data_IF_865151111262
#
_entry.id   IF_865151111262
#
_cell.length_a   1.000
_cell.length_b   1.000
_cell.length_c   1.000
_cell.angle_alpha   90.00
_cell.angle_beta   90.00
_cell.angle_gamma   90.00
#
_symmetry.space_group_name_H-M   'P 1'
#
loop_
_entity.id
_entity.type
_entity.pdbx_description
1 polymer ?
#
# COMPACT_ATOMS: atom_id res chain seq x y z
N UNK A 1 70.68 -20.61 6.56
CA UNK A 1 70.39 -19.68 5.78
C UNK A 1 68.81 -19.82 4.69
N UNK A 2 67.57 -19.86 5.49
CA UNK A 2 66.46 -19.40 4.37
C UNK A 2 65.27 -18.68 5.34
N UNK A 3 64.64 -17.17 5.15
CA UNK A 3 64.46 -16.24 5.35
C UNK A 3 62.68 -16.91 4.81
N UNK A 4 61.90 -17.41 6.14
CA UNK A 4 60.74 -17.56 5.25
C UNK A 4 60.02 -15.75 6.05
N UNK A 5 59.37 -15.11 4.70
CA UNK A 5 58.39 -14.29 4.60
C UNK A 5 56.94 -14.04 5.20
N UNK A 6 57.12 -13.27 6.32
CA UNK A 6 55.65 -13.06 6.66
C UNK A 6 54.57 -12.60 5.83
N UNK A 7 53.78 -13.21 5.27
CA UNK A 7 52.51 -13.11 4.81
C UNK A 7 51.45 -12.77 5.77
N UNK A 8 50.88 -11.25 6.75
CA UNK A 8 49.73 -10.92 6.82
C UNK A 8 48.92 -11.08 5.98
N UNK A 9 48.26 -11.74 5.56
CA UNK A 9 46.99 -11.60 5.41
C UNK A 9 46.16 -10.29 5.47
N UNK A 10 46.27 -9.56 5.28
CA UNK A 10 45.09 -8.11 5.86
C UNK A 10 43.43 -8.55 5.66
N UNK A 11 42.51 -9.24 6.25
CA UNK A 11 41.67 -9.34 5.59
C UNK A 11 40.45 -8.47 6.07
N UNK A 12 40.55 -7.28 4.85
CA UNK A 12 39.91 -6.70 4.94
C UNK A 12 38.00 -7.62 4.67
N UNK A 13 37.06 -7.26 6.04
CA UNK A 13 36.27 -7.43 6.44
C UNK A 13 35.20 -6.26 5.89
N UNK A 14 35.28 -6.12 4.43
CA UNK A 14 33.88 -5.32 3.56
C UNK A 14 32.62 -5.96 4.68
N UNK A 15 32.59 -4.45 5.51
CA UNK A 15 30.87 -4.42 6.50
C UNK A 15 30.12 -4.14 4.90
N UNK A 16 29.61 -5.04 4.66
CA UNK A 16 28.44 -4.97 3.10
C UNK A 16 27.26 -3.94 3.93
N UNK A 17 27.74 -2.87 3.63
CA UNK A 17 26.27 -1.94 3.23
C UNK A 17 25.35 -2.78 2.42
N UNK A 18 24.54 -3.54 2.98
CA UNK A 18 23.20 -3.72 1.97
C UNK A 18 22.84 -2.35 1.58
N UNK A 19 22.89 -2.21 0.10
CA UNK A 19 22.24 -0.92 -0.66
C UNK A 19 20.64 -1.19 -0.15
N UNK A 20 20.36 -0.27 0.53
CA UNK A 20 19.08 0.25 0.37
C UNK A 20 18.15 -0.31 -0.25
N UNK A 21 17.71 -0.94 -1.20
CA UNK A 21 16.97 -1.26 -2.23
C UNK A 21 16.09 -0.21 -2.16
N UNK A 22 15.15 0.57 -3.38
CA UNK A 22 14.28 1.12 -3.55
C UNK A 22 13.28 0.94 -2.87
N UNK A 23 12.73 1.43 -1.73
CA UNK A 23 11.24 0.90 -1.22
C UNK A 23 10.13 0.33 -1.84
N UNK A 24 9.95 1.36 -3.06
CA UNK A 24 9.05 0.71 -3.91
C UNK A 24 8.82 -0.44 -5.32
N UNK A 25 10.38 0.02 -5.03
CA UNK A 25 10.83 -1.50 -6.16
C UNK A 25 10.37 -2.75 -4.91
N UNK A 26 11.06 -2.71 -3.87
CA UNK A 26 11.01 -4.02 -2.94
C UNK A 26 9.58 -4.26 -2.38
N UNK A 27 8.86 -3.07 -2.66
CA UNK A 27 7.26 -3.46 -2.09
C UNK A 27 6.68 -3.54 -3.60
N UNK A 28 7.07 -3.23 -4.15
CA UNK A 28 5.96 -3.99 -5.45
C UNK A 28 6.49 -5.38 -5.70
N UNK A 29 7.78 -5.59 -5.62
CA UNK A 29 7.88 -7.03 -5.60
C UNK A 29 7.37 -8.23 -4.31
N UNK A 30 7.56 -7.62 -3.26
CA UNK A 30 6.58 -8.15 -2.17
C UNK A 30 5.30 -8.57 -2.76
N UNK A 31 4.46 -7.48 -2.76
CA UNK A 31 2.82 -7.33 -3.36
C UNK A 31 2.76 -8.37 -4.71
N UNK A 32 3.68 -8.33 -5.51
CA UNK A 32 3.46 -9.38 -6.65
C UNK A 32 3.46 -10.60 -6.14
N UNK A 33 4.53 -11.47 -5.33
CA UNK A 33 4.31 -12.53 -4.71
C UNK A 33 3.88 -12.54 -3.69
N UNK A 34 2.28 -12.44 -3.27
CA UNK A 34 1.35 -12.15 -2.35
C UNK A 34 0.17 -12.82 -3.03
N UNK A 35 0.11 -14.53 -2.17
CA UNK A 35 -1.16 -14.70 -2.64
C UNK A 35 -2.40 -14.21 -2.82
N UNK A 36 -3.36 -14.84 -3.71
CA UNK A 36 -4.89 -13.70 -4.18
C UNK A 36 -5.43 -13.89 -3.12
N UNK A 37 -5.86 -13.48 -1.87
CA UNK A 37 -6.95 -13.84 -1.05
C UNK A 37 -8.49 -13.18 -1.22
N UNK A 38 -8.20 -11.84 -1.90
CA UNK A 38 -9.56 -11.32 -2.38
C UNK A 38 -9.81 -10.95 -3.68
N UNK A 39 -10.09 -12.12 -4.90
CA UNK A 39 -10.12 -12.24 -5.56
C UNK A 39 -11.62 -11.43 -6.45
N UNK A 40 -12.44 -11.35 -5.75
CA UNK A 40 -13.69 -10.38 -6.36
C UNK A 40 -13.50 -9.02 -5.59
N UNK A 41 -12.31 -8.46 -5.32
CA UNK A 41 -11.85 -6.69 -4.83
C UNK A 41 -11.80 -6.01 -6.65
N UNK A 42 -12.29 -5.03 -6.14
CA UNK A 42 -12.92 -4.80 -5.89
C UNK A 42 -14.69 -4.63 -5.47
N UNK A 43 -15.36 -5.28 -4.30
CA UNK A 43 -17.01 -5.27 -4.06
C UNK A 43 -17.49 -3.84 -3.60
N UNK A 44 -18.48 -3.03 -3.51
CA UNK A 44 -19.13 -2.11 -3.52
C UNK A 44 -19.89 -2.15 -2.11
N UNK A 45 -20.09 -1.08 -1.04
CA UNK A 45 -20.53 -1.13 0.30
C UNK A 45 -19.43 -2.01 0.68
N UNK A 46 -18.42 -1.68 0.90
CA UNK A 46 -17.22 -2.73 1.74
C UNK A 46 -16.20 -1.67 2.45
N UNK A 47 -15.51 -1.68 2.93
CA UNK A 47 -14.20 -0.67 3.80
C UNK A 47 -13.15 -1.87 3.74
N UNK A 48 -11.65 -1.90 3.11
CA UNK A 48 -10.91 -2.78 2.77
C UNK A 48 -9.61 -1.82 3.58
N UNK A 49 -8.53 -3.01 4.28
CA UNK A 49 -7.71 -2.06 4.91
C UNK A 49 -6.47 -2.96 3.90
N UNK A 50 -5.90 -1.81 2.95
CA UNK A 50 -4.52 -2.37 2.21
C UNK A 50 -3.20 -1.89 3.29
N UNK A 51 -2.20 -2.94 2.26
CA UNK A 51 -1.15 -2.72 3.23
C UNK A 51 0.48 -3.09 2.22
N UNK A 52 1.16 -2.13 1.85
CA UNK A 52 2.35 -1.91 1.05
C UNK A 52 3.63 -1.57 2.08
N UNK A 53 4.94 -1.74 2.28
CA UNK A 53 5.58 -1.15 2.48
C UNK A 53 6.05 0.32 2.33
N UNK A 54 5.95 0.70 1.17
CA UNK A 54 6.06 2.19 0.59
C UNK A 54 5.10 3.20 1.46
N UNK A 55 3.80 2.91 1.38
CA UNK A 55 2.73 3.37 1.40
C UNK A 55 2.36 3.27 3.12
N UNK A 56 2.69 2.10 3.46
CA UNK A 56 2.02 1.39 4.73
C UNK A 56 0.68 1.27 4.97
N UNK A 57 -0.22 1.76 6.42
CA UNK A 57 -1.57 1.10 6.04
C UNK A 57 -2.32 1.43 5.34
N UNK A 58 -3.51 1.43 4.19
CA UNK A 58 -4.27 2.54 3.95
C UNK A 58 -5.79 1.72 4.16
N UNK A 59 -7.05 2.63 3.92
CA UNK A 59 -8.09 2.18 4.34
C UNK A 59 -9.53 2.57 3.53
N UNK A 60 -9.67 2.21 2.56
CA UNK A 60 -10.88 2.44 1.79
C UNK A 60 -12.39 2.05 1.65
N UNK A 61 -13.30 3.18 2.06
CA UNK A 61 -14.24 2.65 1.89
C UNK A 61 -15.01 2.62 0.37
N UNK A 62 -14.87 1.37 -0.43
CA UNK A 62 -15.91 2.02 -1.77
C UNK A 62 -17.53 1.61 -1.63
N UNK A 63 -18.42 2.42 -2.38
CA UNK A 63 -19.27 2.27 -2.44
C UNK A 63 -19.42 1.63 -4.16
N UNK A 64 -20.85 1.41 -4.30
CA UNK A 64 -20.89 0.62 -5.25
C UNK A 64 -21.75 1.72 -6.71
N UNK A 65 -21.86 2.75 -6.15
CA UNK A 65 -21.93 3.73 -7.17
C UNK A 65 -20.78 4.74 -7.58
N UNK A 66 -19.80 3.84 -7.80
CA UNK A 66 -18.38 4.73 -8.41
C UNK A 66 -17.65 5.38 -7.49
N UNK A 67 -18.21 6.06 -6.16
CA UNK A 67 -17.65 6.94 -5.06
C UNK A 67 -16.38 5.60 -4.05
N UNK A 68 -15.78 6.45 -3.67
CA UNK A 68 -15.18 5.37 -2.70
C UNK A 68 -14.15 6.96 -1.65
N UNK A 69 -13.79 6.43 -0.24
CA UNK A 69 -13.07 7.44 0.66
C UNK A 69 -11.86 6.94 1.26
N UNK A 70 -10.47 7.45 0.93
CA UNK A 70 -9.69 6.76 1.02
C UNK A 70 -8.86 7.69 2.46
N UNK A 71 -8.86 6.71 3.51
CA UNK A 71 -8.45 7.52 4.91
C UNK A 71 -6.56 6.67 4.85
N UNK A 72 -5.51 7.77 4.22
CA UNK A 72 -4.64 7.98 4.09
C UNK A 72 -3.09 8.53 4.89
N UNK A 73 -2.53 7.67 5.44
CA UNK A 73 -1.45 7.79 6.50
C UNK A 73 -1.17 8.98 6.25
N UNK A 74 -0.95 9.74 7.56
CA UNK A 74 -0.33 11.10 7.86
C UNK A 74 -1.64 11.99 7.26
N UNK A 75 -2.53 11.90 6.59
CA UNK A 75 -3.66 13.17 5.95
C UNK A 75 -4.84 13.60 7.29
N UNK A 76 -5.09 14.35 7.28
CA UNK A 76 -5.59 15.35 8.28
C UNK A 76 -7.40 14.87 8.08
N UNK A 77 -7.78 14.99 7.01
CA UNK A 77 -9.03 14.48 5.91
C UNK A 77 -8.89 13.47 5.15
N UNK A 78 -9.89 12.86 4.88
CA UNK A 78 -10.26 11.81 3.85
C UNK A 78 -10.24 12.48 2.87
N UNK A 79 -9.71 11.53 1.71
CA UNK A 79 -9.50 11.68 0.47
C UNK A 79 -11.07 11.36 -1.08
N UNK A 80 -11.47 12.30 -1.31
CA UNK A 80 -12.94 11.36 -1.68
C UNK A 80 -12.04 11.27 -3.06
N UNK A 81 -12.87 9.84 -3.44
CA UNK A 81 -12.16 9.40 -4.95
C UNK A 81 -13.06 8.84 -5.76
N UNK A 82 -13.02 8.91 -6.84
CA UNK A 82 -14.02 8.02 -7.62
C UNK A 82 -13.30 6.80 -8.43
N UNK A 83 -13.70 5.67 -8.07
CA UNK A 83 -13.24 4.07 -8.82
C UNK A 83 -14.38 3.85 -10.27
N UNK A 84 -13.33 3.11 -10.85
CA UNK A 84 -14.06 2.66 -11.78
C UNK A 84 -13.40 1.33 -12.78
N UNK A 85 -14.26 -0.08 -13.29
CA UNK A 85 -13.09 -1.17 -13.43
C UNK A 85 -13.23 -0.98 -14.92
N UNK A 86 -12.13 -1.36 -15.71
CA UNK A 86 -12.17 -1.18 -17.35
C UNK A 86 -11.38 -2.92 -17.85
N UNK A 87 -11.13 -2.63 -19.35
CA UNK A 87 -10.69 -3.76 -19.47
C UNK A 87 -11.11 -4.83 -19.54
N UNK A 88 -12.43 -4.77 -19.68
CA UNK A 88 -13.43 -6.40 -19.40
C UNK A 88 -12.86 -7.05 -18.22
N UNK A 89 -12.35 -6.10 -16.86
CA UNK A 89 -12.11 -6.38 -15.27
C UNK A 89 -10.58 -6.59 -15.37
N UNK A 90 -9.60 -6.22 -16.20
CA UNK A 90 -8.24 -6.21 -15.84
C UNK A 90 -7.98 -4.96 -14.99
N UNK A 91 -8.45 -3.91 -15.02
CA UNK A 91 -7.91 -2.39 -14.40
C UNK A 91 -8.77 -2.44 -13.73
N UNK A 92 -7.98 -1.92 -12.42
CA UNK A 92 -8.72 -0.81 -11.58
C UNK A 92 -8.32 0.43 -11.48
N UNK A 93 -9.29 1.64 -11.88
CA UNK A 93 -8.98 2.69 -11.96
C UNK A 93 -9.32 3.64 -10.94
N UNK A 94 -8.22 4.29 -10.28
CA UNK A 94 -8.76 5.16 -9.45
C UNK A 94 -8.54 6.59 -9.91
N UNK A 95 -9.33 8.08 -9.27
CA UNK A 95 -9.77 9.25 -9.54
C UNK A 95 -9.65 9.56 -8.20
N UNK A 96 -8.22 10.32 -7.78
CA UNK A 96 -8.22 11.09 -7.12
C UNK A 96 -8.37 12.58 -7.36
N UNK A 97 -8.95 13.66 -6.27
CA UNK A 97 -8.75 14.92 -6.63
C UNK A 97 -7.86 15.84 -7.37
N UNK A 98 -7.77 16.82 -8.02
CA UNK A 98 -7.12 17.39 -8.85
C UNK A 98 -5.84 18.07 -8.05
N UNK A 99 -6.29 18.75 -6.79
CA UNK A 99 -5.32 18.81 -5.86
C UNK A 99 -4.92 18.21 -4.85
N UNK A 100 -4.70 16.72 -5.40
CA UNK A 100 -3.76 15.83 -4.28
C UNK A 100 -2.53 15.42 -5.36
N UNK A 101 -2.03 15.32 -3.77
CA UNK A 101 -0.34 14.82 -4.54
C UNK A 101 -0.39 13.32 -3.75
N UNK A 102 0.23 12.21 -4.49
CA UNK A 102 0.95 10.68 -4.06
C UNK A 102 2.35 11.16 -3.56
N UNK A 103 2.95 11.59 -2.08
CA UNK A 103 3.93 11.47 -2.13
C UNK A 103 4.96 10.30 -1.99
N UNK A 104 4.52 9.00 -2.55
CA UNK A 104 5.15 8.17 -2.62
C UNK A 104 5.64 7.58 -4.37
N UNK A 105 4.74 7.98 -5.21
CA UNK A 105 4.89 7.45 -6.86
C UNK A 105 4.87 8.75 -6.82
N UNK A 106 5.19 10.22 -6.47
CA UNK A 106 5.34 11.69 -6.85
C UNK A 106 4.49 12.33 -8.40
N UNK A 107 3.56 11.47 -7.74
CA UNK A 107 2.23 11.93 -9.33
C UNK A 107 0.80 12.56 -8.44
N UNK A 108 0.45 13.57 -9.58
CA UNK A 108 -0.77 14.62 -8.86
C UNK A 108 -1.93 13.74 -9.13
N UNK A 109 -2.51 14.16 -8.75
CA UNK A 109 -4.59 13.65 -8.93
C UNK A 109 -4.97 14.44 -9.97
N UNK A 110 -6.29 14.43 -10.70
CA UNK A 110 -7.06 14.79 -11.21
C UNK A 110 -8.00 14.06 -12.64
N UNK A 111 -7.13 13.64 -12.60
CA UNK A 111 -7.35 11.67 -13.96
C UNK A 111 -7.86 11.17 -13.35
N UNK A 112 -8.39 9.56 -13.96
CA UNK A 112 -8.46 8.63 -13.28
C UNK A 112 -6.52 7.79 -14.17
N UNK A 113 -6.05 6.89 -12.83
CA UNK A 113 -4.58 6.10 -12.96
C UNK A 113 -5.37 4.97 -12.91
N UNK A 114 -4.98 3.59 -13.99
CA UNK A 114 -5.58 2.42 -13.89
C UNK A 114 -4.15 1.68 -12.84
N UNK A 115 -4.71 0.38 -13.04
CA UNK A 115 -4.02 -0.54 -12.39
C UNK A 115 -3.79 -1.83 -12.41
N UNK A 116 -3.34 -2.96 -12.57
CA UNK A 116 -3.77 -4.32 -12.94
C UNK A 116 -4.26 -4.43 -11.29
N UNK A 117 -6.20 -5.23 -11.88
CA UNK A 117 -6.80 -5.37 -10.71
C UNK A 117 -6.36 -6.20 -9.74
N UNK A 118 -5.88 -7.13 -10.30
CA UNK A 118 -5.36 -8.68 -9.83
C UNK A 118 -3.95 -8.14 -8.39
N UNK A 119 -3.31 -7.37 -9.10
CA UNK A 119 -2.01 -6.67 -8.54
C UNK A 119 -2.43 -5.56 -7.02
N UNK A 120 -3.13 -4.79 -7.23
CA UNK A 120 -4.60 -3.72 -6.09
C UNK A 120 -4.53 -5.01 -5.50
N UNK A 121 -5.23 -5.92 -5.71
CA UNK A 121 -5.86 -7.03 -4.90
C UNK A 121 -5.31 -7.56 -3.71
N UNK A 122 -4.12 -7.75 -4.01
CA UNK A 122 -2.76 -8.31 -3.41
C UNK A 122 -2.77 -7.24 -2.25
N UNK A 123 -2.88 -6.20 -2.78
CA UNK A 123 -2.59 -5.20 -1.04
C UNK A 123 -3.46 -5.37 -0.22
N UNK A 124 -4.43 -6.11 -0.35
CA UNK A 124 -5.53 -6.12 0.35
C UNK A 124 -5.59 -7.24 1.47
N UNK A 125 -5.40 -6.65 3.09
CA UNK A 125 -5.23 -7.69 3.73
C UNK A 125 -6.43 -8.01 4.84
N UNK A 126 -7.22 -6.80 5.13
CA UNK A 126 -8.75 -7.39 5.75
C UNK A 126 -9.56 -6.74 4.65
N UNK A 127 -11.09 -6.67 4.94
CA UNK A 127 -11.85 -5.94 5.08
C UNK A 127 -12.95 -5.69 5.91
N UNK A 128 -13.77 -5.00 6.24
CA UNK A 128 -15.24 -4.71 6.66
C UNK A 128 -16.59 -4.90 5.69
N UNK A 129 -17.82 -4.98 6.41
CA UNK A 129 -19.16 -4.56 5.75
C UNK A 129 -19.11 -3.45 6.01
N UNK A 130 -19.48 -2.72 5.01
CA UNK A 130 -20.11 -1.27 4.98
C UNK A 130 -18.69 0.17 5.30
N UNK A 131 -19.77 1.27 5.93
CA UNK A 131 -18.53 2.15 6.12
C UNK A 131 -18.36 2.26 7.73
N UNK A 132 -17.76 1.56 8.88
CA UNK A 132 -17.78 1.39 10.01
C UNK A 132 -17.25 2.87 10.16
N UNK A 133 -16.71 3.31 10.11
CA UNK A 133 -16.01 4.61 9.99
C UNK A 133 -16.53 5.88 9.43
N UNK A 134 -17.21 5.76 8.70
CA UNK A 134 -18.06 6.70 8.39
C UNK A 134 -17.27 7.76 7.38
N UNK A 135 -16.22 7.31 6.39
CA UNK A 135 -15.48 7.81 5.67
C UNK A 135 -16.27 8.17 4.45
N UNK A 136 -17.88 8.59 4.58
CA UNK A 136 -18.52 8.87 3.58
C UNK A 136 -19.10 10.01 3.67
N UNK A 137 -18.44 10.64 5.22
CA UNK A 137 -18.76 11.93 5.20
C UNK A 137 -17.73 13.04 5.31
N UNK A 138 -16.77 12.77 4.80
CA UNK A 138 -15.96 13.74 4.23
C UNK A 138 -14.92 13.49 6.04
N UNK A 139 -14.83 13.22 6.53
CA UNK A 139 -14.29 13.22 7.60
C UNK A 139 -13.48 11.99 8.11
N UNK A 140 -12.03 12.00 8.80
CA UNK A 140 -11.37 10.67 9.45
C UNK A 140 -11.43 10.45 10.82
N UNK A 141 -11.62 9.50 11.22
CA UNK A 141 -11.78 8.80 13.13
C UNK A 141 -10.59 9.87 13.59
N UNK A 142 -9.11 9.34 13.28
CA UNK A 142 -8.28 10.23 13.25
C UNK A 142 -7.30 10.02 12.30
N UNK A 143 -5.88 10.96 12.97
CA UNK A 143 -4.94 11.10 12.06
C UNK A 143 -4.10 9.08 11.93
N UNK A 144 -4.78 8.45 10.33
CA UNK A 144 -3.64 7.25 10.63
C UNK A 144 -1.97 7.29 10.45
N UNK A 145 -1.12 6.69 11.30
CA UNK A 145 -0.16 6.59 11.17
C UNK A 145 0.34 5.26 10.32
N UNK A 146 1.37 5.34 9.33
CA UNK A 146 1.69 4.20 7.99
C UNK A 146 1.94 2.92 9.08
N UNK A 147 1.92 3.03 10.02
CA UNK A 147 2.28 1.61 10.62
C UNK A 147 1.27 1.34 11.60
N UNK A 148 0.16 2.24 11.83
CA UNK A 148 -0.83 1.86 13.32
C UNK A 148 -2.63 1.49 12.08
N UNK A 149 -2.59 0.39 11.92
CA UNK A 149 -4.06 -0.42 10.95
C UNK A 149 -4.88 -0.34 12.68
N UNK A 150 -5.97 0.10 11.98
CA UNK A 150 -7.18 0.58 12.58
C UNK A 150 -7.59 -1.46 13.77
N UNK A 151 -7.96 -1.38 15.02
CA UNK A 151 -7.83 -2.44 15.83
C UNK A 151 -9.03 -3.29 15.01
N UNK A 152 -10.44 -2.70 14.45
CA UNK A 152 -11.20 -3.55 14.50
C UNK A 152 -11.17 -4.34 13.02
N UNK A 153 -9.56 -4.08 12.30
CA UNK A 153 -9.71 -5.16 11.19
C UNK A 153 -8.55 -6.49 11.58
N UNK A 154 -9.18 -7.55 11.56
CA UNK A 154 -8.37 -8.79 11.46
C UNK A 154 -7.30 -9.13 10.09
N UNK A 155 -6.03 -9.31 10.25
CA UNK A 155 -5.20 -9.89 9.97
C UNK A 155 -4.08 -10.30 10.44
N UNK A 156 -3.18 -10.57 9.76
CA UNK A 156 -1.67 -11.38 10.36
C UNK A 156 -0.65 -10.17 10.66
N UNK A 157 -0.77 -9.79 11.88
CA UNK A 157 -0.24 -8.67 11.93
C UNK A 157 1.34 -8.88 12.49
N UNK A 158 1.55 -10.36 12.24
CA UNK A 158 3.09 -10.84 12.14
C UNK A 158 4.04 -10.30 10.82
N UNK A 159 3.22 -10.99 9.73
CA UNK A 159 2.99 -10.29 8.27
C UNK A 159 3.36 -9.11 8.06
N UNK A 160 2.13 -8.81 8.00
CA UNK A 160 2.08 -6.89 8.07
C UNK A 160 2.04 -6.27 8.51
N UNK A 161 3.48 -5.39 9.16
CA UNK A 161 3.87 -4.95 9.40
C UNK A 161 5.01 -3.25 8.84
N UNK A 162 4.96 -2.38 10.09
CA UNK A 162 6.30 -1.49 9.87
C UNK A 162 7.42 -2.18 11.24
#
# INVERSE_FOLDING_TARGET
MLRFLCIILLACLAAGCVPKGDLLSESIADVRDRPLTYPDYPRGNVTYLSFSAAHGFQVNYIRGDGKAWLWYPGNTVVVPEMWKIEGGGASLCWSHPSNSYNPVTREPGGGFTCSPRLFTARTVVAHLPGDPYKLSSGKIPYRLGKCDAPKAFSFDRTRFHC
#
